data_IF_846672243939
#
_entry.id   IF_846672243939
#
_cell.length_a   1.000
_cell.length_b   1.000
_cell.length_c   1.000
_cell.angle_alpha   90.00
_cell.angle_beta   90.00
_cell.angle_gamma   90.00
#
_symmetry.space_group_name_H-M   'P 1'
#
loop_
_entity.id
_entity.type
_entity.pdbx_description
1 polymer ?
#
# COMPACT_ATOMS: atom_id res chain seq x y z
N UNK A 1 32.45 -5.42 23.74
CA UNK A 1 31.21 -4.58 23.47
C UNK A 1 30.20 -5.62 23.09
N UNK A 2 29.17 -5.72 23.96
CA UNK A 2 28.30 -6.52 22.85
C UNK A 2 27.61 -5.81 21.68
N UNK A 3 27.25 -7.23 20.93
CA UNK A 3 27.38 -7.23 19.56
C UNK A 3 26.06 -6.30 19.63
N UNK A 4 25.87 -5.35 18.80
CA UNK A 4 24.59 -4.41 18.16
C UNK A 4 23.42 -5.72 17.73
N UNK A 5 22.12 -5.65 18.41
CA UNK A 5 21.15 -6.60 17.90
C UNK A 5 20.08 -5.66 17.47
N UNK A 6 19.90 -6.45 16.11
CA UNK A 6 18.55 -5.48 15.58
C UNK A 6 17.64 -6.47 15.17
N UNK A 7 16.14 -5.78 15.06
CA UNK A 7 15.08 -6.67 14.49
C UNK A 7 14.64 -5.64 13.10
N UNK A 8 14.25 -6.08 11.91
CA UNK A 8 13.85 -5.39 10.79
C UNK A 8 12.56 -5.00 10.78
N UNK A 9 12.10 -4.48 10.67
CA UNK A 9 10.35 -3.82 10.44
C UNK A 9 9.75 -3.24 9.34
N UNK A 10 9.40 -4.29 7.67
CA UNK A 10 9.28 -3.67 6.94
C UNK A 10 7.57 -3.65 6.37
N UNK A 11 7.17 -2.56 5.51
CA UNK A 11 5.71 -2.52 5.10
C UNK A 11 5.38 -2.21 3.66
N UNK A 12 4.42 -2.52 3.36
CA UNK A 12 4.21 -2.09 1.78
C UNK A 12 2.96 -1.62 1.84
N UNK A 13 1.82 -1.38 0.77
CA UNK A 13 0.69 -1.28 0.78
C UNK A 13 0.19 -2.14 -0.60
N UNK A 14 -1.06 -2.26 -0.36
CA UNK A 14 -1.49 -3.52 -1.58
C UNK A 14 -1.85 -2.12 -2.89
N UNK A 15 -1.67 -2.71 -4.19
CA UNK A 15 -2.32 -2.26 -5.05
C UNK A 15 -3.21 -3.35 -5.83
N UNK A 16 -4.30 -2.97 -5.03
CA UNK A 16 -5.51 -3.98 -5.80
C UNK A 16 -5.87 -3.84 -7.47
N UNK A 17 -5.34 -3.00 -7.86
CA UNK A 17 -5.95 -3.24 -9.50
C UNK A 17 -4.61 -3.64 -10.29
N UNK A 18 -3.52 -3.90 -9.77
CA UNK A 18 -2.81 -4.75 -10.17
C UNK A 18 -2.51 -6.30 -9.27
N UNK A 19 -3.80 -6.51 -8.72
CA UNK A 19 -3.69 -7.88 -8.45
C UNK A 19 -2.81 -8.14 -6.61
N UNK A 20 -1.87 -7.01 -6.52
CA UNK A 20 -0.77 -7.51 -5.01
C UNK A 20 -1.90 -6.86 -3.91
N UNK A 21 -2.32 -7.49 -3.54
CA UNK A 21 -3.36 -8.08 -2.29
C UNK A 21 -3.10 -8.76 -0.78
N UNK A 22 -1.86 -9.12 -1.37
CA UNK A 22 -1.33 -10.17 -0.36
C UNK A 22 -0.05 -10.32 -0.34
N UNK A 23 0.59 -10.61 0.61
CA UNK A 23 2.29 -10.94 1.15
C UNK A 23 2.72 -12.10 2.09
N UNK A 24 3.63 -12.78 1.39
CA UNK A 24 4.18 -13.19 2.41
C UNK A 24 4.82 -13.43 3.68
N UNK A 25 4.52 -14.33 4.82
CA UNK A 25 5.19 -13.60 6.24
C UNK A 25 6.44 -13.86 6.42
N UNK A 26 6.92 -14.66 5.42
CA UNK A 26 8.30 -14.61 4.63
C UNK A 26 9.21 -13.14 4.28
N UNK A 27 10.04 -12.93 4.71
CA UNK A 27 10.57 -11.70 4.61
C UNK A 27 11.31 -11.84 2.86
N UNK A 28 11.92 -13.00 2.79
CA UNK A 28 12.56 -13.23 1.56
C UNK A 28 11.79 -13.71 0.03
N UNK A 29 10.68 -14.25 0.56
CA UNK A 29 9.81 -14.18 -0.52
C UNK A 29 9.33 -13.36 -0.65
N UNK A 30 8.78 -12.42 0.36
CA UNK A 30 8.07 -11.24 0.14
C UNK A 30 8.64 -9.91 -0.66
N UNK A 31 10.20 -10.12 0.02
CA UNK A 31 10.95 -9.30 -0.98
C UNK A 31 10.87 -9.68 -2.72
N UNK A 32 10.61 -10.96 -3.27
CA UNK A 32 10.54 -11.25 -4.69
C UNK A 32 9.00 -10.55 -4.98
N UNK A 33 8.11 -10.40 -3.98
CA UNK A 33 6.88 -9.75 -4.30
C UNK A 33 6.31 -8.40 -4.67
N UNK A 34 7.40 -7.95 -3.50
CA UNK A 34 7.38 -6.43 -3.49
C UNK A 34 8.83 -5.50 -3.53
N UNK A 35 9.26 -5.12 -4.92
CA UNK A 35 10.45 -4.03 -5.17
C UNK A 35 10.64 -3.05 -3.49
N UNK A 36 8.93 -2.67 -3.27
CA UNK A 36 9.11 -1.97 -1.64
C UNK A 36 9.75 -2.64 -0.43
N UNK A 37 9.24 -3.79 -0.41
CA UNK A 37 9.88 -4.88 0.95
C UNK A 37 11.54 -5.44 0.19
N UNK A 38 12.03 -5.55 -0.88
CA UNK A 38 12.87 -5.32 -1.51
C UNK A 38 14.50 -4.53 -0.90
N UNK A 39 13.58 -3.25 -1.25
CA UNK A 39 14.15 -2.26 -0.59
C UNK A 39 14.56 -1.84 0.92
N UNK A 40 13.30 -1.96 1.01
CA UNK A 40 13.90 -1.61 2.94
C UNK A 40 14.67 -3.31 3.58
N UNK A 41 14.29 -4.42 3.46
CA UNK A 41 15.35 -5.47 3.62
C UNK A 41 16.68 -5.26 3.12
N UNK A 42 16.89 -5.14 1.80
CA UNK A 42 18.34 -4.71 1.76
C UNK A 42 19.28 -3.59 1.92
N UNK A 43 18.47 -2.79 2.01
CA UNK A 43 19.30 -1.13 2.85
C UNK A 43 19.17 -1.50 4.44
N UNK A 44 18.09 -2.26 4.98
CA UNK A 44 18.43 -2.27 6.86
C UNK A 44 19.79 -3.70 7.17
N UNK A 45 19.50 -4.71 5.84
CA UNK A 45 20.53 -6.11 5.94
C UNK A 45 22.11 -4.93 5.37
N UNK A 46 21.86 -4.06 4.63
CA UNK A 46 23.21 -3.11 4.41
C UNK A 46 23.70 -2.45 6.06
N UNK A 47 22.60 -1.80 6.10
CA UNK A 47 23.11 -0.95 7.47
C UNK A 47 23.78 -1.44 8.50
N UNK A 48 22.89 -2.71 8.74
CA UNK A 48 23.73 -3.66 10.12
C UNK A 48 24.40 -3.82 9.41
N UNK A 49 25.18 -4.49 8.45
CA UNK A 49 26.40 -5.11 8.19
C UNK A 49 27.41 -3.73 7.96
N UNK A 50 27.14 -2.83 7.96
CA UNK A 50 27.63 -1.42 8.13
C UNK A 50 28.33 -0.72 9.38
N UNK A 51 27.10 -1.54 10.55
CA UNK A 51 27.46 -1.01 11.85
C UNK A 51 28.33 -2.30 12.58
N UNK A 52 28.83 -3.22 12.46
CA UNK A 52 28.68 -4.50 12.72
C UNK A 52 27.76 -4.96 13.64
N UNK A 53 26.58 -5.64 13.30
CA UNK A 53 25.34 -5.59 14.02
C UNK A 53 25.21 -7.07 13.36
N UNK A 54 23.85 -7.37 14.23
CA UNK A 54 23.47 -8.48 13.54
C UNK A 54 21.51 -8.54 13.73
N UNK A 55 21.32 -9.12 12.79
CA UNK A 55 19.29 -8.73 12.60
C UNK A 55 19.47 -10.30 13.16
N UNK A 56 18.60 -10.75 14.05
CA UNK A 56 18.37 -11.54 14.73
C UNK A 56 16.79 -12.22 14.57
N UNK A 57 15.81 -11.28 13.56
CA UNK A 57 14.70 -11.16 13.46
C UNK A 57 14.11 -10.48 12.27
N UNK A 58 13.34 -10.51 11.24
CA UNK A 58 12.67 -9.47 10.33
C UNK A 58 11.44 -9.52 10.26
N UNK A 59 10.45 -8.77 10.27
CA UNK A 59 8.99 -9.16 9.89
C UNK A 59 8.51 -8.02 8.85
N UNK A 60 7.26 -8.63 8.58
CA UNK A 60 7.11 -8.12 6.79
C UNK A 60 5.90 -7.96 7.75
N UNK A 61 4.90 -6.78 7.13
CA UNK A 61 3.62 -6.35 6.85
C UNK A 61 2.85 -5.44 5.44
N UNK A 62 1.51 -6.14 5.19
CA UNK A 62 1.09 -5.22 4.12
C UNK A 62 -0.19 -4.35 4.33
N UNK A 63 -0.18 -3.31 5.01
CA UNK A 63 -0.93 -2.29 5.37
C UNK A 63 -2.56 -2.43 4.19
N UNK A 64 -3.42 -2.95 4.33
CA UNK A 64 -4.31 -3.00 3.64
C UNK A 64 -5.42 -2.00 3.08
N UNK A 65 -5.15 -0.68 4.20
CA UNK A 65 -5.55 0.09 4.11
C UNK A 65 -5.14 1.42 3.23
N UNK A 66 -5.11 1.79 2.21
CA UNK A 66 -4.38 2.23 1.50
C UNK A 66 -4.04 4.25 1.28
N UNK A 67 -5.25 4.49 2.22
CA UNK A 67 -5.22 6.02 2.56
C UNK A 67 -4.52 6.71 3.66
N UNK A 68 -4.50 5.33 4.89
CA UNK A 68 -4.10 6.21 6.29
C UNK A 68 -2.89 5.08 6.59
N UNK A 69 -1.99 5.69 7.53
CA UNK A 69 -1.06 4.87 8.37
C UNK A 69 -2.25 4.62 9.07
N UNK A 70 -2.54 3.05 9.28
CA UNK A 70 -4.13 2.57 9.91
C UNK A 70 -3.47 2.16 11.48
N UNK A 71 -4.61 1.97 12.37
CA UNK A 71 -4.15 0.71 13.39
C UNK A 71 -4.00 -0.57 13.27
N UNK A 72 -3.88 -0.64 11.96
CA UNK A 72 -3.65 -2.31 11.87
C UNK A 72 -1.87 -2.83 12.20
N UNK A 73 -1.49 -1.94 11.63
CA UNK A 73 0.31 -1.53 11.86
C UNK A 73 0.33 -1.56 13.01
N UNK A 74 -0.80 -1.35 14.34
CA UNK A 74 -0.25 -1.93 15.54
C UNK A 74 0.06 -3.46 16.15
N UNK A 75 -0.95 -4.01 15.75
CA UNK A 75 -0.08 -5.71 16.28
C UNK A 75 0.90 -6.15 15.27
N UNK A 76 1.60 -6.03 14.28
CA UNK A 76 2.47 -6.63 13.52
C UNK A 76 4.14 -5.75 14.27
N UNK A 77 3.66 -4.49 14.43
CA UNK A 77 4.45 -3.68 14.98
C UNK A 77 5.10 -4.22 16.72
N UNK A 78 3.58 -4.37 17.25
CA UNK A 78 4.19 -5.03 18.64
C UNK A 78 4.64 -6.17 19.14
N UNK A 79 4.67 -7.21 17.64
CA UNK A 79 5.36 -8.19 17.51
C UNK A 79 6.36 -8.09 17.24
N UNK A 80 7.07 -7.25 16.52
CA UNK A 80 8.40 -6.81 16.36
C UNK A 80 9.13 -5.88 17.49
N UNK A 81 8.50 -5.21 18.19
CA UNK A 81 8.96 -4.80 19.46
C UNK A 81 9.13 -5.71 20.89
N UNK A 82 7.92 -6.91 20.91
CA UNK A 82 8.36 -8.03 21.59
C UNK A 82 9.52 -8.64 20.99
N UNK A 83 9.78 -8.59 20.25
CA UNK A 83 11.09 -9.34 19.68
C UNK A 83 12.05 -8.74 20.10
N UNK A 84 12.18 -7.60 20.04
CA UNK A 84 13.28 -6.65 20.33
C UNK A 84 13.52 -6.31 22.07
N UNK A 85 12.21 -6.94 22.73
CA UNK A 85 12.77 -7.06 23.75
C UNK A 85 13.03 -7.90 24.37
N UNK A 86 12.76 -9.60 23.99
CA UNK A 86 13.53 -10.75 23.97
C UNK A 86 14.71 -11.21 23.84
N UNK A 87 15.40 -10.00 22.57
CA UNK A 87 16.94 -10.14 22.42
C UNK A 87 17.29 -9.39 22.75
N UNK A 88 16.69 -8.15 23.57
CA UNK A 88 17.74 -6.65 23.78
C UNK A 88 18.07 -5.80 22.39
N UNK A 89 17.08 -6.10 21.68
CA UNK A 89 17.15 -5.69 20.12
C UNK A 89 16.92 -4.14 19.87
N UNK A 90 17.52 -3.41 18.76
CA UNK A 90 16.60 -1.91 18.28
C UNK A 90 15.84 -2.17 16.95
N UNK A 91 14.62 -1.69 17.04
CA UNK A 91 13.87 -1.67 16.04
C UNK A 91 14.58 -1.14 14.56
N UNK A 92 14.76 -1.38 13.71
CA UNK A 92 15.21 -0.87 12.28
C UNK A 92 13.90 -1.32 11.28
N UNK A 93 13.19 0.21 10.90
CA UNK A 93 12.75 0.23 9.84
C UNK A 93 13.18 1.55 8.94
N UNK A 94 12.18 1.54 8.00
CA UNK A 94 12.83 2.99 6.76
C UNK A 94 11.79 3.89 7.09
N UNK A 95 12.21 5.59 7.35
CA UNK A 95 11.33 5.94 7.38
C UNK A 95 10.90 7.28 6.51
N UNK A 96 10.00 6.61 5.56
CA UNK A 96 9.62 7.50 4.34
C UNK A 96 8.95 8.59 4.09
N UNK A 97 8.77 10.03 5.17
CA UNK A 97 8.34 10.95 5.86
C UNK A 97 8.85 11.88 5.39
N UNK A 98 10.56 11.93 5.14
CA UNK A 98 11.29 13.14 5.11
C UNK A 98 11.23 14.15 4.01
N UNK A 99 11.15 13.74 2.47
CA UNK A 99 11.04 14.52 1.15
C UNK A 99 10.02 14.71 0.67
N UNK A 100 8.73 14.83 0.86
CA UNK A 100 7.57 14.96 0.00
C UNK A 100 6.27 15.06 0.58
N UNK A 101 6.06 15.60 1.43
CA UNK A 101 4.60 15.93 2.32
C UNK A 101 3.89 14.05 2.15
N UNK A 102 4.36 13.17 2.83
CA UNK A 102 4.49 12.07 3.36
C UNK A 102 3.44 12.50 4.62
N UNK A 103 2.12 12.10 4.70
CA UNK A 103 1.61 12.06 5.94
C UNK A 103 2.51 11.29 6.99
N UNK A 104 2.55 11.90 8.11
CA UNK A 104 3.59 11.07 9.39
C UNK A 104 2.47 9.74 9.94
N UNK A 105 3.49 8.64 9.75
CA UNK A 105 2.78 7.53 10.17
C UNK A 105 2.58 7.61 11.68
N UNK A 106 1.79 8.67 12.08
CA UNK A 106 1.28 9.00 13.57
C UNK A 106 0.89 7.57 14.55
N UNK A 107 0.40 6.72 13.89
CA UNK A 107 0.07 5.21 14.90
C UNK A 107 1.54 4.46 15.07
N UNK A 108 2.31 4.55 14.39
CA UNK A 108 3.87 4.26 14.68
C UNK A 108 5.02 5.23 15.47
N UNK A 109 4.40 6.30 15.33
CA UNK A 109 5.11 7.47 15.97
C UNK A 109 4.86 6.97 17.71
N UNK A 110 3.31 6.86 17.66
CA UNK A 110 2.66 6.29 19.00
C UNK A 110 3.25 5.78 19.68
N UNK A 111 3.62 4.05 18.86
CA UNK A 111 3.49 3.13 18.97
C UNK A 111 4.97 3.14 20.26
N UNK A 112 6.05 3.77 18.88
CA UNK A 112 7.10 3.57 19.06
C UNK A 112 7.39 4.55 20.38
N UNK A 113 7.14 5.52 20.15
CA UNK A 113 7.16 6.67 21.59
C UNK A 113 6.78 6.06 22.82
N UNK A 114 5.57 5.12 23.08
CA UNK A 114 4.83 4.65 24.27
C UNK A 114 5.90 3.19 24.88
N UNK A 115 6.20 2.56 23.95
CA UNK A 115 7.08 0.90 24.10
C UNK A 115 8.42 0.69 24.91
N UNK A 116 8.80 2.40 24.99
CA UNK A 116 10.08 2.11 25.70
C UNK A 116 11.61 1.32 24.97
N UNK A 117 10.92 1.06 24.04
CA UNK A 117 12.33 0.18 23.14
C UNK A 117 12.99 0.99 21.84
N UNK A 118 14.26 0.78 21.92
CA UNK A 118 15.21 1.63 20.76
C UNK A 118 14.94 1.64 19.44
N UNK A 119 14.29 2.48 18.60
CA UNK A 119 13.94 2.33 17.30
C UNK A 119 14.81 3.45 16.44
N UNK A 120 15.55 2.74 15.62
CA UNK A 120 16.19 3.66 14.39
C UNK A 120 15.44 3.59 13.39
N UNK A 121 15.02 5.28 12.38
CA UNK A 121 14.32 5.09 11.62
C UNK A 121 15.30 5.26 10.20
N UNK A 122 15.74 4.54 8.68
CA UNK A 122 16.66 4.59 8.19
C UNK A 122 15.93 5.61 6.97
N UNK A 123 17.04 6.45 6.56
CA UNK A 123 16.45 7.69 5.60
C UNK A 123 16.32 6.68 4.44
N UNK A 124 15.33 7.11 3.52
CA UNK A 124 14.84 6.37 2.14
C UNK A 124 15.99 6.86 0.76
N UNK A 125 17.22 6.20 1.28
CA UNK A 125 18.13 6.61 0.48
C UNK A 125 18.43 5.68 -0.98
N UNK A 126 18.60 5.92 -1.84
CA UNK A 126 18.66 5.37 -2.73
C UNK A 126 19.60 4.13 -2.83
N UNK A 127 19.43 2.99 -3.86
CA UNK A 127 20.52 2.22 -3.34
C UNK A 127 20.47 1.31 -4.60
N UNK A 128 21.34 0.60 -4.66
CA UNK A 128 21.48 -0.58 -6.20
C UNK A 128 20.64 -1.78 -5.63
N UNK A 129 19.78 -2.19 -6.50
CA UNK A 129 18.86 -3.11 -6.45
C UNK A 129 19.22 -4.18 -8.01
N UNK A 130 19.60 -5.58 -8.01
CA UNK A 130 20.16 -5.91 -9.31
C UNK A 130 20.99 -4.79 -10.71
N UNK A 131 21.77 -4.17 -10.03
CA UNK A 131 22.55 -3.41 -10.79
C UNK A 131 21.38 -2.27 -11.39
N UNK A 132 20.16 -2.06 -10.76
CA UNK A 132 19.82 -0.88 -11.20
C UNK A 132 19.37 0.03 -10.07
N UNK A 133 19.54 1.43 -9.94
CA UNK A 133 19.33 2.35 -9.16
C UNK A 133 17.67 2.10 -9.01
N UNK A 134 17.17 2.07 -7.41
CA UNK A 134 16.30 2.17 -6.81
C UNK A 134 16.09 2.89 -6.14
N UNK A 135 15.22 4.37 -6.74
CA UNK A 135 14.90 5.74 -6.00
C UNK A 135 13.20 5.59 -4.87
N UNK A 136 13.08 4.65 -4.05
CA UNK A 136 11.79 5.16 -3.33
C UNK A 136 10.95 5.91 -3.44
N UNK A 137 11.54 7.16 -3.47
CA UNK A 137 10.62 8.57 -3.85
C UNK A 137 10.42 8.34 -5.19
N UNK A 138 10.96 8.50 -6.07
CA UNK A 138 10.29 8.50 -7.24
C UNK A 138 9.29 7.31 -8.00
N UNK A 139 9.71 6.18 -7.40
CA UNK A 139 8.84 4.93 -7.52
C UNK A 139 7.44 5.11 -6.93
N UNK A 140 7.17 5.75 -5.90
CA UNK A 140 5.73 6.03 -5.19
C UNK A 140 5.49 7.06 -5.77
N UNK A 141 6.12 8.01 -6.41
CA UNK A 141 5.15 8.77 -7.18
C UNK A 141 5.11 8.15 -8.63
N UNK A 142 5.98 7.55 -9.02
CA UNK A 142 5.05 6.92 -10.16
C UNK A 142 3.71 5.69 -10.37
N UNK A 143 3.89 5.48 -9.10
CA UNK A 143 2.96 4.69 -8.32
C UNK A 143 1.16 5.41 -8.29
N UNK A 144 1.85 6.80 -7.67
CA UNK A 144 0.63 7.84 -7.43
C UNK A 144 -0.17 8.39 -8.35
N UNK A 145 0.62 8.74 -9.47
CA UNK A 145 0.65 9.28 -10.86
C UNK A 145 -0.48 8.25 -11.33
N UNK A 146 -0.31 6.98 -11.65
CA UNK A 146 -0.39 5.96 -12.17
C UNK A 146 -2.06 5.70 -11.65
N UNK A 147 -2.10 5.63 -10.17
CA UNK A 147 -3.35 5.44 -9.37
C UNK A 147 -4.37 6.70 -9.80
N UNK A 148 -3.67 7.46 -10.22
CA UNK A 148 -4.78 9.01 -10.32
C UNK A 148 -5.04 9.26 -11.77
N UNK A 149 -4.50 9.11 -12.46
CA UNK A 149 -4.68 8.43 -13.92
C UNK A 149 -6.18 7.65 -14.36
N UNK A 150 -6.02 6.14 -13.10
CA UNK A 150 -6.83 5.62 -12.86
C UNK A 150 -8.38 5.80 -12.72
N UNK A 151 -7.87 7.05 -11.40
CA UNK A 151 -9.44 7.65 -10.72
C UNK A 151 -9.65 8.70 -11.84
N UNK A 152 -9.07 8.94 -12.40
CA UNK A 152 -9.72 9.70 -13.71
C UNK A 152 -10.41 9.27 -14.75
N UNK A 153 -10.04 8.79 -15.19
CA UNK A 153 -10.13 7.46 -16.35
C UNK A 153 -11.39 6.97 -15.64
N UNK A 154 -11.48 6.81 -14.17
CA UNK A 154 -12.95 5.98 -13.49
C UNK A 154 -14.00 6.74 -13.46
N UNK A 155 -13.53 8.14 -13.09
CA UNK A 155 -14.63 9.15 -12.97
C UNK A 155 -15.21 9.32 -14.42
N UNK A 156 -14.40 9.61 -15.71
CA UNK A 156 -14.58 10.08 -16.65
C UNK A 156 -15.89 9.08 -16.91
N UNK A 157 -15.73 7.94 -17.29
CA UNK A 157 -16.50 6.41 -17.52
C UNK A 157 -17.64 6.80 -16.85
N UNK A 158 -17.82 7.00 -15.67
CA UNK A 158 -18.59 7.15 -14.72
C UNK A 158 -19.65 8.30 -14.98
N UNK A 159 -19.02 9.34 -15.30
CA UNK A 159 -19.83 10.71 -15.56
C UNK A 159 -20.70 10.41 -17.09
N UNK A 160 -19.48 9.48 -18.24
CA UNK A 160 -20.18 9.12 -19.52
C UNK A 160 -21.71 7.99 -19.57
N UNK A 161 -21.46 7.17 -18.78
CA UNK A 161 -22.26 6.21 -18.73
C UNK A 161 -23.68 6.76 -17.85
N UNK A 162 -23.30 8.09 -16.51
CA UNK A 162 -24.33 8.60 -16.04
C UNK A 162 -24.83 9.17 -17.00
N UNK A 163 -24.63 10.03 -17.97
CA UNK A 163 -24.98 11.23 -19.00
C UNK A 163 -25.96 10.31 -20.04
N UNK A 164 -25.70 9.13 -20.73
CA UNK A 164 -26.38 7.82 -21.16
C UNK A 164 -27.58 7.16 -20.61
N UNK A 165 -27.78 7.44 -18.82
CA UNK A 165 -28.52 7.02 -18.05
C UNK A 165 -29.81 7.85 -17.78
N UNK A 166 -29.23 9.34 -17.77
CA UNK A 166 -30.27 10.53 -17.65
C UNK A 166 -30.96 10.51 -18.91
N UNK A 167 -30.10 10.84 -20.42
CA UNK A 167 -30.63 10.92 -21.37
C UNK A 167 -31.78 9.28 -21.15
N UNK A 168 -31.79 7.95 -21.36
CA UNK A 168 -32.36 6.83 -21.76
C UNK A 168 -33.73 7.35 -20.53
N UNK A 169 -33.66 7.91 -19.61
CA UNK A 169 -34.71 8.13 -18.36
C UNK A 169 -35.55 8.98 -18.84
N UNK A 170 -34.87 10.41 -18.95
CA UNK A 170 -35.53 11.33 -20.04
C UNK A 170 -37.12 11.07 -21.21
N UNK A 171 -36.31 10.45 -21.60
CA UNK A 171 -37.35 9.49 -22.93
C UNK A 171 -38.35 8.48 -22.18
N UNK A 172 -38.45 8.01 -21.00
CA UNK A 172 -39.20 7.21 -20.19
C UNK A 172 -38.89 5.81 -19.83
N UNK A 173 -37.76 5.37 -20.26
CA UNK A 173 -36.99 4.05 -20.72
C UNK A 173 -37.42 3.67 -19.07
N UNK A 174 -37.53 2.65 -18.69
CA UNK A 174 -37.88 1.94 -17.57
C UNK A 174 -36.29 1.12 -16.98
N UNK A 175 -36.23 1.33 -16.38
CA UNK A 175 -34.60 0.86 -15.24
C UNK A 175 -33.85 -0.67 -16.08
N UNK A 176 -35.37 -1.68 -15.83
CA UNK A 176 -34.72 -2.67 -16.86
C UNK A 176 -34.38 -2.06 -18.78
N UNK A 177 -35.01 -1.38 -19.44
CA UNK A 177 -34.67 -1.05 -20.40
C UNK A 177 -33.64 -0.43 -20.44
N UNK A 178 -32.86 0.30 -19.51
CA UNK A 178 -31.25 1.05 -19.60
C UNK A 178 -31.03 0.14 -19.43
N UNK A 179 -31.32 -0.97 -18.29
CA UNK A 179 -29.94 -1.80 -18.19
C UNK A 179 -29.66 -3.15 -19.36
N UNK A 180 -31.00 -3.09 -20.47
CA UNK A 180 -30.27 -3.66 -21.51
C UNK A 180 -29.59 -3.22 -22.77
N UNK A 181 -30.14 -1.73 -22.65
CA UNK A 181 -29.37 -1.36 -23.62
C UNK A 181 -28.04 -0.78 -23.23
N UNK A 182 -27.76 -0.68 -22.03
CA UNK A 182 -26.32 -0.71 -21.60
C UNK A 182 -25.68 -1.98 -21.84
N UNK A 183 -26.21 -2.91 -21.65
CA UNK A 183 -25.22 -4.38 -22.23
C UNK A 183 -25.68 -4.66 -23.40
N UNK A 184 -26.08 -4.28 -24.34
CA UNK A 184 -25.97 -4.78 -25.47
C UNK A 184 -25.55 -3.53 -26.13
N UNK A 185 -24.99 -2.45 -26.02
CA UNK A 185 -24.00 -1.94 -26.13
C UNK A 185 -22.48 -1.99 -25.66
N UNK A 186 -22.32 -2.65 -24.76
CA UNK A 186 -21.36 -3.62 -24.72
C UNK A 186 -20.50 -2.64 -23.70
N UNK A 187 -21.57 -1.62 -22.90
CA UNK A 187 -21.49 -0.83 -21.80
C UNK A 187 -21.15 -1.95 -20.01
N UNK A 188 -20.06 -1.85 -19.58
CA UNK A 188 -20.35 -2.60 -18.20
C UNK A 188 -20.40 -1.83 -16.84
N UNK A 189 -20.57 -1.97 -16.23
CA UNK A 189 -20.39 -1.15 -14.36
C UNK A 189 -19.09 -0.95 -14.48
N UNK A 190 -18.86 -0.31 -13.62
CA UNK A 190 -17.08 0.13 -13.11
C UNK A 190 -16.50 -0.80 -12.73
N UNK A 191 -17.23 -1.72 -12.48
CA UNK A 191 -16.24 -2.90 -11.97
C UNK A 191 -16.13 -4.05 -12.69
N UNK A 192 -16.45 -4.00 -14.13
CA UNK A 192 -16.78 -4.73 -15.27
C UNK A 192 -18.12 -6.09 -15.28
N UNK A 193 -18.75 -6.06 -13.77
CA UNK A 193 -19.91 -6.42 -13.98
C UNK A 193 -20.91 -5.73 -15.39
N UNK A 194 -22.16 -7.41 -15.76
CA UNK A 194 -23.75 -6.59 -16.24
C UNK A 194 -24.17 -5.58 -15.70
N UNK A 195 -25.18 -4.79 -16.24
CA UNK A 195 -26.22 -4.09 -15.52
C UNK A 195 -27.67 -4.65 -15.53
N UNK A 196 -27.84 -4.76 -14.05
CA UNK A 196 -29.48 -4.80 -14.02
C UNK A 196 -30.13 -3.37 -13.38
N UNK A 197 -31.72 -3.60 -13.83
CA UNK A 197 -32.36 -2.50 -13.12
C UNK A 197 -31.96 -1.62 -11.59
N UNK A 198 -31.47 -2.97 -10.79
CA UNK A 198 -31.34 -2.44 -9.79
C UNK A 198 -29.59 -1.63 -9.93
N UNK A 199 -29.02 -2.13 -10.22
CA UNK A 199 -28.01 -1.31 -10.05
C UNK A 199 -27.46 -0.11 -11.05
N UNK A 200 -28.23 0.16 -12.16
CA UNK A 200 -28.47 1.03 -12.88
C UNK A 200 -28.87 2.35 -11.99
N UNK A 201 -30.01 2.06 -11.38
CA UNK A 201 -30.87 2.56 -10.34
C UNK A 201 -29.81 3.38 -9.25
N UNK A 202 -29.05 2.64 -8.54
CA UNK A 202 -28.38 2.78 -7.53
C UNK A 202 -26.92 3.60 -8.02
N UNK A 203 -26.40 3.45 -9.29
CA UNK A 203 -25.82 4.28 -9.88
C UNK A 203 -25.72 5.69 -9.91
N UNK A 204 -27.11 5.78 -10.36
CA UNK A 204 -27.41 7.26 -10.19
C UNK A 204 -27.58 7.69 -9.69
N UNK A 205 -27.79 7.52 -7.80
CA UNK A 205 -28.76 7.72 -6.68
C UNK A 205 -27.30 8.66 -5.39
N UNK A 206 -26.50 7.69 -6.07
CA UNK A 206 -25.19 8.26 -5.11
C UNK A 206 -24.76 9.33 -5.87
#
# INVERSE_FOLDING_TARGET
>A
MPANVYVGFYWTLPVPWAAFTTLSGDVDVAATESRTIRYQRDLVRRWVSDNNGTLVCEKVFIELQPDRASKWITGPLKEALDLCRDYGATLLYVHFQERHSSRPHSFLDGVLRDDRVNAIGLYPDPIMIDGEAFDPIDHFRGWRKANDERKEQKADLAHAINTQIHHLRETGASWSKVAEWLNSNGNRTLNGKPWTADNARKFTSG
#
